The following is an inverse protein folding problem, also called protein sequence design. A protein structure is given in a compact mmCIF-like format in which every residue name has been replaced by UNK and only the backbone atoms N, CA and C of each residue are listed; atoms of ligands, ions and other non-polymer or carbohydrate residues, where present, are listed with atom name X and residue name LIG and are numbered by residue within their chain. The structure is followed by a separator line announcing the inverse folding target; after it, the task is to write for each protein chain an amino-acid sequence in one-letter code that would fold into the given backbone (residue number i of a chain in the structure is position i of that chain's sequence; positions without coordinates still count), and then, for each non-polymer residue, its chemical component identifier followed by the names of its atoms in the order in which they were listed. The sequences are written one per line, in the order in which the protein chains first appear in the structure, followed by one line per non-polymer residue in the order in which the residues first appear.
data_IF_957779242237
#
_entry.id   IF_957779242237
#
_cell.length_a   1.000
_cell.length_b   1.000
_cell.length_c   1.000
_cell.angle_alpha   90.00
_cell.angle_beta   90.00
_cell.angle_gamma   90.00
#
_symmetry.space_group_name_H-M   'P 1'
#
loop_
_entity.id
_entity.type
_entity.pdbx_description
1 polymer ?
#
# COMPACT_ATOMS: atom_id res chain seq x y z
N UNK A 1 -18.23 6.82 -24.12
CA UNK A 1 -17.75 5.39 -23.13
C UNK A 1 -16.50 5.18 -23.20
N UNK A 2 -15.59 5.22 -22.40
CA UNK A 2 -14.14 5.38 -22.45
C UNK A 2 -13.85 3.41 -22.80
N UNK A 3 -13.31 2.41 -23.49
CA UNK A 3 -12.10 3.51 -24.27
C UNK A 3 -12.67 3.77 -25.53
N UNK A 4 -13.90 3.66 -26.39
CA UNK A 4 -14.58 3.69 -27.28
C UNK A 4 -14.62 2.55 -28.45
N UNK A 5 -15.32 2.61 -29.49
CA UNK A 5 -15.55 0.90 -30.09
C UNK A 5 -14.44 1.38 -30.93
N UNK A 6 -13.40 2.32 -30.93
CA UNK A 6 -12.29 2.19 -32.03
C UNK A 6 -11.05 0.85 -31.79
N UNK A 7 -11.44 1.05 -30.07
CA UNK A 7 -10.47 -0.03 -29.54
C UNK A 7 -11.03 -1.48 -29.42
N UNK A 8 -9.79 -2.30 -30.32
CA UNK A 8 -10.45 -4.01 -30.78
C UNK A 8 -9.54 -4.53 -30.70
N UNK A 9 -8.30 -4.59 -30.78
CA UNK A 9 -6.88 -5.14 -30.70
C UNK A 9 -6.93 -5.16 -29.14
N UNK A 10 -5.92 -6.30 -28.49
CA UNK A 10 -5.62 -6.39 -26.99
C UNK A 10 -4.68 -5.43 -27.21
N UNK A 11 -3.52 -4.87 -27.76
CA UNK A 11 -2.53 -4.14 -27.98
C UNK A 11 -3.15 -2.17 -28.34
N UNK A 12 -4.54 -2.19 -28.38
CA UNK A 12 -4.99 -1.16 -28.79
C UNK A 12 -5.48 -0.81 -27.16
N UNK A 13 -5.74 -1.95 -26.08
CA UNK A 13 -6.41 -1.69 -25.40
C UNK A 13 -5.33 -1.66 -24.12
N UNK A 14 -4.40 -1.90 -24.17
CA UNK A 14 -2.68 -1.96 -23.58
C UNK A 14 -2.56 -0.55 -23.36
N UNK A 15 -2.55 0.27 -24.57
CA UNK A 15 -1.91 1.50 -25.06
C UNK A 15 -3.38 2.57 -24.77
N UNK A 16 -4.50 2.14 -24.74
CA UNK A 16 -5.16 3.01 -24.23
C UNK A 16 -5.11 3.12 -22.78
N UNK A 17 -5.06 1.80 -22.08
CA UNK A 17 -4.83 2.27 -20.19
C UNK A 17 -3.41 2.75 -20.39
N UNK A 18 -2.60 2.20 -20.61
CA UNK A 18 -0.86 2.98 -20.39
C UNK A 18 -1.33 4.54 -20.51
N UNK A 19 -2.09 5.21 -21.66
CA UNK A 19 -1.83 6.78 -21.44
C UNK A 19 -3.29 7.48 -20.97
N UNK A 20 -4.14 6.15 -21.07
CA UNK A 20 -5.53 6.99 -20.30
C UNK A 20 -5.49 6.58 -19.09
N UNK A 21 -5.13 5.41 -18.74
CA UNK A 21 -5.81 4.92 -17.37
C UNK A 21 -4.83 6.13 -15.73
N UNK A 22 -5.58 5.59 -14.65
CA UNK A 22 -4.85 6.28 -13.95
C UNK A 22 -5.26 5.48 -12.46
N UNK A 23 -4.55 5.83 -11.64
CA UNK A 23 -4.99 4.98 -10.35
C UNK A 23 -5.72 5.41 -9.28
N UNK A 24 -6.39 4.39 -8.81
CA UNK A 24 -7.60 4.54 -7.66
C UNK A 24 -7.28 4.71 -6.43
N UNK A 25 -6.05 5.77 -6.33
CA UNK A 25 -5.83 6.79 -5.07
C UNK A 25 -4.96 5.91 -3.78
N UNK A 26 -4.92 4.26 -4.11
CA UNK A 26 -4.94 3.83 -2.76
C UNK A 26 -2.92 3.23 -2.70
N UNK A 27 -2.44 4.25 -2.87
CA UNK A 27 -1.25 3.99 -2.64
C UNK A 27 -0.37 3.09 -1.18
N UNK A 28 0.27 2.52 -1.41
CA UNK A 28 0.64 1.83 -0.13
C UNK A 28 2.42 1.22 -0.26
N UNK A 29 3.18 0.68 0.17
CA UNK A 29 4.11 -0.22 0.87
C UNK A 29 5.61 0.99 0.64
N UNK A 30 5.83 2.23 0.49
CA UNK A 30 6.74 2.88 0.34
C UNK A 30 7.96 2.63 1.94
N UNK A 31 6.97 2.55 3.24
CA UNK A 31 7.60 2.29 3.68
C UNK A 31 7.43 0.85 4.85
N UNK A 32 7.38 -0.24 3.74
CA UNK A 32 7.45 -1.25 4.36
C UNK A 32 7.50 -2.22 4.99
N UNK A 33 6.88 -2.85 5.94
CA UNK A 33 7.22 -4.36 6.47
C UNK A 33 7.84 -5.49 5.28
N UNK A 34 9.13 -6.04 5.98
CA UNK A 34 9.52 -6.97 4.97
C UNK A 34 9.82 -8.05 5.46
N UNK A 35 9.17 -9.23 5.56
CA UNK A 35 9.61 -10.66 6.57
C UNK A 35 10.43 -11.44 5.97
N UNK A 36 10.91 -12.01 4.48
CA UNK A 36 12.01 -11.97 4.15
C UNK A 36 12.77 -10.82 3.07
N UNK A 37 13.42 -9.72 3.42
CA UNK A 37 13.65 -8.87 2.62
C UNK A 37 14.22 -7.58 3.33
N UNK A 38 14.55 -6.24 2.22
CA UNK A 38 14.75 -4.93 3.00
C UNK A 38 13.33 -4.30 3.71
N UNK A 39 13.66 -4.51 4.59
CA UNK A 39 12.40 -3.53 5.59
C UNK A 39 12.61 -2.39 5.91
N UNK A 40 11.97 -1.33 5.76
CA UNK A 40 11.84 -0.24 6.18
C UNK A 40 11.26 0.01 7.58
N UNK A 41 10.60 -1.26 8.16
CA UNK A 41 9.97 -1.02 9.55
C UNK A 41 9.50 -2.52 9.83
N UNK A 42 10.16 -2.90 11.04
CA UNK A 42 9.68 -4.25 11.48
C UNK A 42 8.35 -4.53 11.99
N UNK A 43 7.96 -5.76 12.73
CA UNK A 43 6.42 -6.22 12.77
C UNK A 43 6.16 -5.86 13.55
N UNK A 44 6.67 -4.66 14.43
CA UNK A 44 6.07 -3.78 15.58
C UNK A 44 6.17 -2.70 14.95
N UNK A 45 6.67 -2.19 13.86
CA UNK A 45 6.22 -0.79 13.15
C UNK A 45 7.55 -0.02 13.36
N UNK A 46 8.36 -0.62 14.69
CA UNK A 46 9.34 0.40 14.29
C UNK A 46 10.38 0.25 12.99
N UNK A 47 10.81 1.93 13.24
CA UNK A 47 11.67 2.24 11.36
C UNK A 47 13.54 1.46 12.00
N UNK A 48 13.53 0.78 11.45
CA UNK A 48 15.10 -0.18 11.49
C UNK A 48 16.06 1.07 11.71
N UNK A 49 17.01 0.65 12.24
CA UNK A 49 18.07 1.38 12.61
C UNK A 49 17.73 2.39 13.47
N UNK A 50 17.03 3.39 13.08
CA UNK A 50 16.22 4.27 14.27
C UNK A 50 15.62 4.14 15.65
N UNK A 51 16.27 4.41 16.86
CA UNK A 51 15.02 4.04 18.02
C UNK A 51 14.55 5.18 17.71
N UNK A 52 13.09 4.78 18.63
CA UNK A 52 12.13 5.37 19.45
C UNK A 52 11.45 6.22 18.21
N UNK A 53 11.52 5.39 16.88
CA UNK A 53 10.75 6.21 15.84
C UNK A 53 9.53 4.78 14.97
N UNK A 54 8.42 5.54 14.81
CA UNK A 54 7.52 3.96 14.03
C UNK A 54 6.79 5.19 13.27
N UNK A 55 6.15 4.19 12.13
CA UNK A 55 5.54 4.68 11.02
C UNK A 55 3.95 3.39 10.71
N UNK A 56 3.11 4.51 11.44
CA UNK A 56 1.42 3.82 11.40
C UNK A 56 0.69 4.71 10.44
N UNK A 57 0.96 4.17 9.07
CA UNK A 57 0.09 4.30 7.98
C UNK A 57 0.37 3.55 6.83
N UNK A 58 -0.55 3.61 5.55
CA UNK A 58 -0.21 2.77 4.64
C UNK A 58 0.66 2.60 3.70
N UNK A 59 2.07 3.33 4.24
CA UNK A 59 3.68 3.06 3.82
C UNK A 59 3.71 1.96 4.39
N UNK A 60 3.36 0.98 5.49
CA UNK A 60 4.30 -0.18 5.97
C UNK A 60 3.80 -1.38 5.39
N UNK A 61 2.50 -1.12 4.54
CA UNK A 61 1.78 -2.11 4.14
C UNK A 61 2.62 -3.17 3.14
N UNK A 62 3.04 -4.37 3.38
CA UNK A 62 3.85 -4.87 2.51
C UNK A 62 3.36 -5.21 1.17
N UNK A 63 2.24 -5.29 1.00
CA UNK A 63 1.28 -5.45 -0.13
C UNK A 63 -0.30 -4.78 -0.21
N UNK A 64 -0.59 -4.25 -1.03
CA UNK A 64 -1.72 -4.27 -1.55
C UNK A 64 -2.71 -5.23 -1.36
N UNK A 65 -4.58 -5.38 -0.31
CA UNK A 65 -4.87 -5.79 -0.20
C UNK A 65 -5.98 -5.86 -1.11
N UNK A 66 -6.52 -6.66 -1.88
CA UNK A 66 -7.83 -6.31 -2.25
C UNK A 66 -8.61 -5.59 -1.59
N UNK A 67 -9.26 -4.69 -2.46
CA UNK A 67 -10.12 -4.22 -2.16
C UNK A 67 -10.01 -2.43 -1.21
N UNK A 68 -10.46 -1.72 -0.82
CA UNK A 68 -10.35 0.02 -0.49
C UNK A 68 -9.01 -0.31 1.12
N UNK A 69 -8.39 0.03 0.95
CA UNK A 69 -7.26 0.20 2.05
C UNK A 69 -7.45 1.22 3.63
N UNK A 70 -8.72 1.70 3.18
CA UNK A 70 -8.69 2.46 4.89
C UNK A 70 -9.06 1.24 5.66
N UNK A 71 -9.90 0.42 5.54
CA UNK A 71 -10.31 -0.49 6.06
C UNK A 71 -8.93 -1.23 6.72
N UNK A 72 -7.96 -1.81 6.09
CA UNK A 72 -6.98 -2.47 6.65
C UNK A 72 -5.80 -1.50 7.44
N UNK A 73 -6.21 0.11 7.12
CA UNK A 73 -4.93 0.94 7.19
C UNK A 73 -5.55 1.47 8.69
N UNK A 74 -7.10 1.20 8.97
CA UNK A 74 -7.42 1.69 10.35
C UNK A 74 -7.49 0.54 11.06
N UNK A 75 -7.41 -0.80 10.71
CA UNK A 75 -7.27 -1.70 12.04
C UNK A 75 -5.63 -2.20 11.64
N UNK A 76 -4.53 -1.58 11.21
CA UNK A 76 -3.26 -1.82 11.70
C UNK A 76 -3.45 -0.56 12.57
N UNK A 77 -3.98 0.54 12.64
CA UNK A 77 -3.58 1.79 13.68
C UNK A 77 -4.04 1.47 15.00
N UNK A 78 -5.49 0.66 15.16
CA UNK A 78 -5.47 0.15 16.03
C UNK A 78 -4.73 -0.87 16.65
N UNK A 79 -4.37 -1.97 15.99
CA UNK A 79 -3.26 -2.62 16.59
C UNK A 79 -2.30 -2.52 17.50
N UNK A 80 -1.76 -1.21 16.89
CA UNK A 80 -0.67 -0.40 16.73
C UNK A 80 -0.73 0.48 18.21
N UNK A 81 -2.23 1.01 18.40
CA UNK A 81 -2.07 1.74 19.40
C UNK A 81 -2.31 0.89 20.88
N UNK A 82 -2.98 -0.47 20.66
CA UNK A 82 -3.36 -1.29 21.58
C UNK A 82 -1.60 -2.06 22.05
N UNK A 83 -1.05 -2.19 21.07
CA UNK A 83 0.65 -2.79 21.47
C UNK A 83 1.32 -1.94 22.14
N UNK A 84 0.98 -0.61 21.54
CA UNK A 84 1.66 0.60 22.48
C UNK A 84 1.24 1.08 23.66
N UNK A 85 -0.20 0.83 24.28
CA UNK A 85 -0.60 0.91 25.29
C UNK A 85 -0.20 -0.21 26.50
N UNK A 86 -0.28 -1.45 25.71
CA UNK A 86 0.71 -2.36 26.58
C UNK A 86 2.01 -2.48 27.31
N UNK A 87 2.62 -1.66 27.17
CA UNK A 87 3.77 -1.03 27.23
C UNK A 87 3.66 -0.62 28.03
#
# INVERSE_FOLDING_TARGET
MFPGPSVTAAADVVDYSRNQGFGIYHAVGSCAMAPDGDAVVDADLRVCEVLGLRVVDASVLPFHASGHPAASVMALAWLAAERLMAG
#
